data_IF_806581845338
#
_entry.id   IF_806581845338
#
_cell.length_a   1.000
_cell.length_b   1.000
_cell.length_c   1.000
_cell.angle_alpha   90.00
_cell.angle_beta   90.00
_cell.angle_gamma   90.00
#
_symmetry.space_group_name_H-M   'P 1'
#
loop_
_entity.id
_entity.type
_entity.pdbx_description
1 polymer ?
#
# COMPACT_ATOMS: atom_id res chain seq x y z
N UNK A 1 6.31 -4.67 -1.40
CA UNK A 1 7.08 -3.59 -1.94
C UNK A 1 6.44 -2.20 -1.86
N UNK A 2 7.05 -0.85 -1.75
CA UNK A 2 6.22 0.16 -1.87
C UNK A 2 7.29 1.10 -3.50
N UNK A 3 6.58 0.79 -4.41
CA UNK A 3 7.00 1.50 -5.87
C UNK A 3 7.30 2.92 -5.98
N UNK A 4 7.87 3.18 -6.50
CA UNK A 4 8.02 4.59 -6.71
C UNK A 4 7.60 4.79 -8.31
N UNK A 5 6.67 6.14 -7.69
CA UNK A 5 5.84 6.40 -9.09
C UNK A 5 6.72 7.09 -10.19
N UNK A 6 8.06 7.13 -10.11
CA UNK A 6 8.95 7.59 -10.99
C UNK A 6 10.31 6.79 -10.12
N UNK A 7 10.99 6.35 -11.58
CA UNK A 7 12.42 6.36 -11.19
C UNK A 7 12.57 4.87 -10.68
N UNK A 8 11.29 3.65 -10.33
CA UNK A 8 11.42 2.63 -10.41
C UNK A 8 12.42 1.80 -10.95
N UNK A 9 13.51 0.94 -10.20
CA UNK A 9 14.09 -0.32 -11.34
C UNK A 9 13.88 -1.39 -11.98
N UNK A 10 14.63 -1.86 -12.79
CA UNK A 10 13.89 -2.87 -13.90
C UNK A 10 13.40 -4.12 -13.18
N UNK A 11 13.73 -4.19 -11.88
CA UNK A 11 13.56 -4.83 -11.24
C UNK A 11 12.50 -5.20 -10.43
N UNK A 12 11.77 -3.87 -10.20
CA UNK A 12 10.08 -3.63 -9.40
C UNK A 12 9.52 -4.10 -10.73
N UNK A 13 10.17 -3.35 -11.94
CA UNK A 13 9.02 -4.13 -13.53
C UNK A 13 9.03 -5.69 -13.78
N UNK A 14 9.83 -6.08 -13.72
CA UNK A 14 10.24 -7.50 -13.34
C UNK A 14 9.27 -8.39 -12.34
N UNK A 15 9.14 -7.99 -11.29
CA UNK A 15 8.23 -8.50 -9.99
C UNK A 15 7.04 -8.23 -10.67
N UNK A 16 6.60 -6.80 -10.95
CA UNK A 16 5.32 -6.64 -11.40
C UNK A 16 4.47 -7.23 -12.71
N UNK A 17 5.22 -7.60 -13.24
CA UNK A 17 5.27 -8.58 -14.46
C UNK A 17 4.94 -10.02 -14.25
N UNK A 18 5.73 -10.32 -13.38
CA UNK A 18 5.61 -11.50 -12.34
C UNK A 18 4.64 -11.84 -11.88
N UNK A 19 3.43 -10.98 -11.10
CA UNK A 19 2.03 -11.23 -10.40
C UNK A 19 1.76 -10.99 -11.00
N UNK A 20 1.85 -10.42 -12.11
CA UNK A 20 0.70 -10.11 -13.33
C UNK A 20 0.13 -11.33 -14.00
N UNK A 21 1.68 -11.76 -14.51
CA UNK A 21 1.38 -13.30 -15.05
C UNK A 21 1.25 -14.71 -14.28
N UNK A 22 1.01 -14.46 -12.96
CA UNK A 22 1.19 -15.53 -11.83
C UNK A 22 -0.05 -15.83 -11.13
N UNK A 23 -1.09 -13.83 -10.88
CA UNK A 23 -2.03 -14.37 -10.16
C UNK A 23 -2.91 -13.02 -10.54
N UNK A 24 -2.61 -12.46 -12.05
CA UNK A 24 -3.54 -11.23 -12.02
C UNK A 24 -2.88 -9.72 -10.91
N UNK A 25 -1.73 -10.03 -10.24
CA UNK A 25 -1.72 -8.80 -9.14
C UNK A 25 -0.66 -7.92 -9.79
N UNK A 26 -1.10 -6.58 -8.82
CA UNK A 26 0.54 -5.72 -9.62
C UNK A 26 0.71 -5.38 -8.04
N UNK A 27 2.26 -5.37 -8.23
CA UNK A 27 2.48 -4.25 -7.37
C UNK A 27 2.39 -2.65 -7.45
N UNK A 28 2.40 -2.20 -6.29
CA UNK A 28 2.07 -0.91 -5.61
C UNK A 28 2.85 0.18 -5.21
N UNK A 29 2.39 1.50 -5.55
CA UNK A 29 2.85 2.68 -5.09
C UNK A 29 2.71 2.91 -3.64
N UNK A 30 3.12 3.99 -2.88
CA UNK A 30 2.68 4.56 -1.93
C UNK A 30 1.10 5.20 -1.36
N UNK A 31 0.92 5.80 -3.16
CA UNK A 31 -0.85 6.21 -3.08
C UNK A 31 -1.80 5.44 -3.12
N UNK A 32 -1.45 4.15 -3.94
CA UNK A 32 -2.55 3.31 -4.19
C UNK A 32 -2.69 2.16 -2.68
N UNK A 33 -1.56 2.23 -1.91
CA UNK A 33 -1.40 1.10 -0.61
C UNK A 33 -2.45 2.22 0.12
N UNK A 34 -1.96 3.70 0.07
CA UNK A 34 -3.05 4.32 0.48
C UNK A 34 -4.29 4.17 0.38
N UNK A 35 -4.93 4.68 -0.66
CA UNK A 35 -6.12 4.60 -1.49
C UNK A 35 -6.94 2.85 -0.98
N UNK A 36 -6.13 1.28 -0.89
CA UNK A 36 -6.47 0.27 -0.62
C UNK A 36 -7.01 0.28 0.86
N UNK A 37 -6.19 1.05 1.60
CA UNK A 37 -6.16 1.01 2.81
C UNK A 37 -7.46 1.81 3.70
N UNK A 38 -7.02 2.80 2.79
CA UNK A 38 -8.73 3.72 3.32
C UNK A 38 -9.54 2.83 2.97
N UNK A 39 -9.99 2.67 1.92
CA UNK A 39 -11.23 1.72 1.20
C UNK A 39 -11.58 0.76 2.39
N UNK A 40 -11.01 -0.23 2.74
CA UNK A 40 -10.62 -1.47 3.66
C UNK A 40 -10.86 -0.38 5.37
N UNK A 41 -10.93 0.90 5.62
CA UNK A 41 -11.40 1.09 7.30
C UNK A 41 -9.82 1.37 7.83
N UNK A 42 -8.99 1.30 6.90
CA UNK A 42 -7.71 1.70 7.57
C UNK A 42 -7.16 3.19 7.26
N UNK A 43 -6.39 3.87 8.11
CA UNK A 43 -5.78 4.77 8.47
C UNK A 43 -4.00 4.88 7.89
N UNK A 44 -3.28 4.98 7.50
CA UNK A 44 -2.15 4.97 7.12
C UNK A 44 -0.86 5.70 7.83
N UNK A 45 -0.53 5.28 9.37
CA UNK A 45 0.01 5.92 10.13
C UNK A 45 1.35 5.91 9.55
N UNK A 46 2.20 5.57 8.72
CA UNK A 46 3.56 5.46 8.31
C UNK A 46 4.25 4.52 7.29
N UNK A 47 4.77 5.03 6.41
CA UNK A 47 5.54 4.07 5.36
C UNK A 47 6.95 3.89 5.57
N UNK A 48 7.42 3.03 5.47
CA UNK A 48 8.87 2.82 5.63
C UNK A 48 9.50 1.80 3.98
N UNK A 49 10.09 2.79 3.29
CA UNK A 49 10.92 2.26 2.52
C UNK A 49 12.83 2.41 2.56
N UNK A 50 13.23 1.41 1.99
CA UNK A 50 14.69 1.58 2.48
C UNK A 50 15.34 1.72 0.66
N UNK A 51 14.68 2.52 -0.21
CA UNK A 51 15.07 2.70 -1.84
C UNK A 51 15.79 1.49 -2.11
N UNK A 52 15.98 1.63 -3.38
CA UNK A 52 16.17 0.31 -3.98
C UNK A 52 15.25 -0.93 -4.14
N UNK A 53 15.65 -2.33 -4.31
CA UNK A 53 15.04 -3.57 -4.73
C UNK A 53 14.42 -3.50 -3.56
N UNK A 54 14.34 -3.09 -2.12
CA UNK A 54 13.81 -3.93 -1.12
C UNK A 54 12.57 -3.88 -0.46
N UNK A 55 11.82 -4.40 -0.21
CA UNK A 55 10.18 -4.21 0.49
C UNK A 55 10.31 -3.23 1.34
N UNK A 56 9.11 -2.36 1.51
CA UNK A 56 8.62 -1.58 2.54
C UNK A 56 7.53 -2.16 3.60
N UNK A 57 7.44 -1.37 4.56
CA UNK A 57 6.48 -1.62 5.24
C UNK A 57 5.68 -0.73 6.14
N UNK A 58 4.15 -1.35 5.71
CA UNK A 58 3.16 0.04 6.51
C UNK A 58 2.83 -0.28 7.70
N UNK A 59 2.72 0.78 8.53
CA UNK A 59 1.85 1.02 9.51
C UNK A 59 0.64 1.34 9.07
N UNK A 60 -0.41 0.93 9.84
CA UNK A 60 -1.81 1.29 9.53
C UNK A 60 -2.80 0.81 10.93
N UNK A 61 -3.86 1.58 11.44
CA UNK A 61 -4.85 1.53 12.25
C UNK A 61 -5.99 1.39 11.71
N UNK A 62 -7.17 0.97 12.30
CA UNK A 62 -8.09 0.73 12.35
C UNK A 62 -8.97 2.24 12.72
N UNK A 63 -9.56 2.58 11.13
CA UNK A 63 -9.88 4.09 11.57
C UNK A 63 -11.40 3.75 12.16
N UNK A 64 -11.69 4.80 13.75
CA UNK A 64 -12.25 4.94 14.68
C UNK A 64 -13.53 4.91 13.61
N UNK A 65 -14.42 4.58 13.61
CA UNK A 65 -15.85 4.66 13.37
C UNK A 65 -16.58 5.04 14.14
N UNK A 66 -16.94 6.79 14.54
CA UNK A 66 -17.72 7.05 15.05
C UNK A 66 -19.35 6.85 14.48
N UNK A 67 -19.63 6.03 15.39
CA UNK A 67 -20.94 6.41 15.36
C UNK A 67 -21.95 7.13 16.24
N UNK A 68 -22.42 8.15 15.87
CA UNK A 68 -23.31 9.00 16.56
C UNK A 68 -24.13 8.71 17.75
N UNK A 69 -24.76 7.29 17.58
CA UNK A 69 -26.14 7.02 18.55
C UNK A 69 -25.70 6.57 19.40
N UNK A 70 -25.89 6.65 20.72
CA UNK A 70 -26.12 6.50 22.25
C UNK A 70 -25.92 8.05 23.15
N UNK A 71 -26.54 8.99 22.62
CA UNK A 71 -26.86 9.77 23.38
C UNK A 71 -27.94 9.72 23.87
N UNK A 72 -28.58 9.29 25.11
CA UNK A 72 -29.77 8.96 25.60
C UNK A 72 -29.92 10.22 26.53
#
# INVERSE_FOLDING_TARGET
MIVLEKGATSFHAMLDLTMMAFNSGIERTGKEWKTLLDSAGFDVINMWSHGGDADGIIEAMIKLQFSPSNIN
#
